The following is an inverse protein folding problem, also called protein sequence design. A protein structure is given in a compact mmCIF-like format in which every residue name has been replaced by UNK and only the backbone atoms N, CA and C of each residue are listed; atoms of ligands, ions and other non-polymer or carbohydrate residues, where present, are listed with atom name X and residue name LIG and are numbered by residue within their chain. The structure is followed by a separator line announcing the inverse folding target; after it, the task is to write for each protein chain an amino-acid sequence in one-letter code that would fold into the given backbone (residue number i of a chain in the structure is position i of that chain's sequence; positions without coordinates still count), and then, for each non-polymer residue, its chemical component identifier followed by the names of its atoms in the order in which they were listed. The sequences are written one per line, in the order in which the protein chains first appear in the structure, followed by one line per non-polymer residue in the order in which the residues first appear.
data_IF_116175211894
#
_entry.id   IF_116175211894
#
_cell.length_a   1.000
_cell.length_b   1.000
_cell.length_c   1.000
_cell.angle_alpha   90.00
_cell.angle_beta   90.00
_cell.angle_gamma   90.00
#
_symmetry.space_group_name_H-M   'P 1'
#
loop_
_entity.id
_entity.type
_entity.pdbx_description
1 polymer ?
#
# COMPACT_ATOMS: atom_id res chain seq x y z
N UNK A 1 8.94 37.21 -1.11
CA UNK A 1 9.78 36.18 -0.77
C UNK A 1 8.69 35.12 -1.29
N UNK A 2 9.01 34.36 -2.45
CA UNK A 2 9.18 33.70 -3.04
C UNK A 2 8.26 32.51 -2.76
N UNK A 3 7.23 32.10 -3.25
CA UNK A 3 6.67 30.96 -2.43
C UNK A 3 7.14 29.36 -3.17
N UNK A 4 7.74 28.46 -2.86
CA UNK A 4 7.82 27.27 -3.32
C UNK A 4 6.84 26.76 -3.38
N UNK A 5 6.99 25.42 -3.71
CA UNK A 5 6.06 24.06 -4.09
C UNK A 5 5.15 23.84 -2.74
N UNK A 6 5.78 23.76 -1.93
CA UNK A 6 4.42 23.20 -0.63
C UNK A 6 3.08 23.72 -0.48
N UNK A 7 3.81 25.48 0.07
CA UNK A 7 2.68 26.73 0.09
C UNK A 7 1.20 26.37 -1.23
N UNK A 8 2.13 26.70 -2.57
CA UNK A 8 1.54 26.59 -3.92
C UNK A 8 0.34 24.96 -3.20
N UNK A 9 1.36 24.06 -3.01
CA UNK A 9 0.50 22.87 -3.55
C UNK A 9 -0.79 22.78 -2.14
N UNK A 10 -0.70 23.34 -1.22
CA UNK A 10 -1.70 23.47 -0.04
C UNK A 10 -3.18 24.28 -0.69
N UNK A 11 -2.39 26.18 -1.86
CA UNK A 11 -3.41 26.53 -1.92
C UNK A 11 -4.52 25.82 -3.14
N UNK A 12 -3.60 24.89 -3.88
CA UNK A 12 -4.50 23.82 -5.27
C UNK A 12 -5.20 22.79 -4.56
N UNK A 13 -4.60 22.50 -3.86
CA UNK A 13 -5.37 21.46 -2.86
C UNK A 13 -6.97 22.15 -2.26
N UNK A 14 -6.71 22.95 -1.86
CA UNK A 14 -8.21 23.58 -0.89
C UNK A 14 -8.90 24.69 -2.04
N UNK A 15 -8.12 25.35 -3.19
CA UNK A 15 -8.83 25.87 -4.08
C UNK A 15 -9.83 24.76 -4.94
N UNK A 16 -9.19 23.30 -5.05
CA UNK A 16 -10.07 22.19 -5.42
C UNK A 16 -11.23 21.78 -4.99
N UNK A 17 -10.76 21.76 -3.85
CA UNK A 17 -11.95 21.36 -2.52
C UNK A 17 -13.13 21.85 -2.48
N UNK A 18 -12.46 23.23 -2.39
CA UNK A 18 -13.75 24.15 -2.69
C UNK A 18 -14.63 24.49 -3.47
N UNK A 19 -14.11 23.62 -4.94
CA UNK A 19 -14.85 23.59 -6.15
C UNK A 19 -15.35 22.46 -6.13
N UNK A 20 -15.37 21.64 -5.77
CA UNK A 20 -15.97 20.52 -5.84
C UNK A 20 -17.15 20.20 -5.31
N UNK A 21 -18.00 19.74 -5.74
CA UNK A 21 -19.80 19.68 -5.29
C UNK A 21 -19.99 17.91 -4.99
N UNK A 22 -21.00 18.05 -3.94
CA UNK A 22 -21.34 16.35 -3.54
C UNK A 22 -19.74 15.70 -3.00
N UNK A 23 -19.11 15.92 -2.71
CA UNK A 23 -17.93 15.64 -1.82
C UNK A 23 -17.40 16.36 -0.57
N UNK A 24 -17.08 15.26 0.52
CA UNK A 24 -16.84 15.43 1.55
C UNK A 24 -15.65 15.08 1.78
N UNK A 25 -14.41 16.19 2.24
CA UNK A 25 -13.48 15.73 2.30
C UNK A 25 -12.31 16.43 3.88
N UNK A 26 -11.64 15.40 4.32
CA UNK A 26 -10.82 15.46 5.38
C UNK A 26 -9.74 15.75 5.19
N UNK A 27 -8.73 16.46 5.33
CA UNK A 27 -7.43 16.82 5.12
C UNK A 27 -6.67 16.60 6.33
N UNK A 28 -5.51 15.76 6.69
CA UNK A 28 -4.16 16.07 7.95
C UNK A 28 -2.99 15.86 6.96
N UNK A 29 -2.59 16.43 7.92
CA UNK A 29 -1.25 17.15 7.92
C UNK A 29 -0.58 15.82 8.85
N UNK A 30 1.08 15.66 8.35
CA UNK A 30 1.82 15.29 9.26
C UNK A 30 2.64 15.64 9.12
N UNK A 31 4.06 15.88 9.85
CA UNK A 31 5.52 16.75 9.46
C UNK A 31 6.69 16.08 10.32
N UNK A 32 7.21 15.12 9.80
CA UNK A 32 8.71 14.47 9.79
C UNK A 32 10.24 14.65 9.87
N UNK A 33 11.01 14.37 10.83
CA UNK A 33 12.37 14.32 10.69
C UNK A 33 12.67 13.07 10.47
N UNK A 34 14.14 12.75 9.59
CA UNK A 34 14.65 11.35 9.72
C UNK A 34 16.28 11.64 9.58
N UNK A 35 17.29 11.53 11.24
CA UNK A 35 18.03 11.89 11.11
C UNK A 35 18.87 10.73 11.81
N UNK A 36 19.90 10.38 11.45
CA UNK A 36 20.79 9.55 11.63
C UNK A 36 20.08 7.60 12.54
N UNK A 37 19.12 7.82 10.99
CA UNK A 37 18.18 6.59 11.29
C UNK A 37 16.98 6.59 12.68
N UNK A 38 16.76 7.92 13.17
CA UNK A 38 15.94 8.41 13.89
C UNK A 38 15.22 9.11 13.55
N UNK A 39 13.35 8.65 13.67
CA UNK A 39 12.18 9.08 13.14
C UNK A 39 12.16 10.31 14.41
N UNK A 40 11.78 11.52 13.94
CA UNK A 40 11.03 12.60 14.93
C UNK A 40 10.44 13.31 14.84
N UNK A 41 8.82 13.83 15.51
CA UNK A 41 7.99 14.13 14.92
C UNK A 41 7.67 15.95 14.76
N UNK A 42 7.90 16.22 14.26
CA UNK A 42 8.48 17.94 14.30
C UNK A 42 6.77 18.26 14.79
N UNK A 43 6.05 18.00 15.09
CA UNK A 43 4.45 18.53 15.58
C UNK A 43 4.05 18.07 17.04
N UNK A 44 4.80 16.82 17.49
CA UNK A 44 4.45 16.45 18.78
C UNK A 44 5.38 17.85 19.73
N UNK A 45 4.78 17.75 21.06
CA UNK A 45 5.26 17.87 22.00
C UNK A 45 6.11 17.70 22.73
N UNK A 46 6.48 16.67 22.94
CA UNK A 46 7.51 15.40 23.27
C UNK A 46 8.24 15.66 21.97
N UNK A 47 9.46 15.78 21.88
CA UNK A 47 10.47 15.78 21.36
C UNK A 47 11.65 14.72 21.18
N UNK A 48 11.16 13.83 22.38
CA UNK A 48 12.64 12.85 23.26
C UNK A 48 11.51 11.43 22.94
N UNK A 49 10.28 11.34 22.07
CA UNK A 49 9.26 10.36 21.82
C UNK A 49 10.47 10.09 20.83
N UNK A 50 11.09 8.11 20.54
CA UNK A 50 11.20 7.32 19.28
C UNK A 50 10.34 7.00 18.60
N UNK A 51 10.24 7.47 17.63
CA UNK A 51 8.91 6.69 16.34
C UNK A 51 9.31 5.54 15.51
N UNK A 52 8.64 4.37 15.46
CA UNK A 52 9.26 3.15 14.99
C UNK A 52 7.68 3.10 13.51
N UNK A 53 8.80 2.62 12.85
CA UNK A 53 7.90 2.07 11.47
C UNK A 53 7.27 0.76 11.62
N UNK A 54 6.05 0.48 11.15
CA UNK A 54 5.42 -0.25 10.81
C UNK A 54 4.65 -0.77 9.60
N UNK A 55 4.33 -1.93 9.42
CA UNK A 55 3.88 -2.48 8.08
C UNK A 55 2.29 -2.86 8.31
N UNK A 56 1.30 -2.89 7.49
CA UNK A 56 -0.08 -3.24 8.03
C UNK A 56 0.18 -4.08 6.13
N UNK A 57 -0.52 -4.96 6.15
CA UNK A 57 -0.93 -5.58 4.78
C UNK A 57 -1.56 -4.39 4.27
N UNK A 58 -2.59 -3.78 4.57
CA UNK A 58 -3.77 -2.91 3.99
C UNK A 58 -3.16 -1.84 3.58
N UNK A 59 -2.85 -1.20 4.69
CA UNK A 59 -2.59 0.15 4.23
C UNK A 59 -0.93 0.66 4.28
N UNK A 60 -0.08 -0.09 3.84
CA UNK A 60 2.00 -0.41 3.36
C UNK A 60 2.21 -0.17 5.22
N UNK A 61 2.99 0.49 5.03
CA UNK A 61 4.78 1.23 5.56
C UNK A 61 4.07 2.45 6.65
N UNK A 62 3.53 2.19 7.58
CA UNK A 62 3.25 3.63 8.47
C UNK A 62 4.29 3.77 9.64
N UNK A 63 4.37 4.92 10.26
CA UNK A 63 4.76 5.42 11.71
C UNK A 63 3.66 5.53 12.73
N UNK A 64 3.93 4.49 14.10
CA UNK A 64 3.24 3.88 14.46
C UNK A 64 3.26 5.53 15.60
N UNK A 65 2.28 6.17 15.78
CA UNK A 65 1.92 7.49 16.97
C UNK A 65 2.66 8.80 16.21
N UNK A 66 2.69 8.65 14.98
CA UNK A 66 2.91 9.87 14.27
C UNK A 66 1.70 11.04 14.66
N UNK A 67 2.05 11.73 15.07
CA UNK A 67 1.28 13.31 15.15
C UNK A 67 0.97 13.60 13.88
N UNK A 68 -1.01 14.00 14.01
CA UNK A 68 -1.48 14.63 12.60
C UNK A 68 -2.37 15.25 13.18
N UNK A 69 -2.37 16.32 12.46
CA UNK A 69 -3.75 17.67 12.29
C UNK A 69 -4.64 17.66 11.51
N UNK A 70 -5.95 17.91 11.70
CA UNK A 70 -6.71 18.23 10.77
C UNK A 70 -6.66 19.72 10.27
N UNK A 71 -6.65 19.64 9.15
CA UNK A 71 -6.64 21.29 8.45
C UNK A 71 -7.78 21.24 7.39
N UNK A 72 -8.64 22.96 7.82
CA UNK A 72 -9.88 23.07 7.44
C UNK A 72 -9.36 24.26 6.36
N UNK A 73 -8.70 25.24 6.24
CA UNK A 73 -7.69 25.89 5.26
C UNK A 73 -6.43 26.21 4.99
N UNK A 74 -6.05 26.94 4.00
CA UNK A 74 -4.64 27.15 3.36
C UNK A 74 -4.02 27.80 4.77
N UNK A 75 -4.51 28.39 5.51
CA UNK A 75 -4.14 29.02 7.27
C UNK A 75 -3.71 28.05 7.93
N UNK A 76 -4.30 27.37 8.08
CA UNK A 76 -4.22 26.39 9.14
C UNK A 76 -3.36 25.40 8.43
N UNK A 77 -3.21 24.77 7.53
CA UNK A 77 -1.89 23.65 7.13
C UNK A 77 -0.40 24.61 6.97
N UNK A 78 -0.35 25.93 6.77
CA UNK A 78 0.65 26.47 6.46
C UNK A 78 0.95 26.93 7.91
N UNK A 79 0.28 26.57 8.71
CA UNK A 79 0.64 27.29 11.01
C UNK A 79 1.41 25.51 11.22
N UNK A 80 0.70 24.95 10.78
CA UNK A 80 1.50 23.26 10.85
C UNK A 80 2.56 23.15 10.61
N UNK A 81 3.07 23.72 9.19
CA UNK A 81 4.21 23.81 8.37
C UNK A 81 5.05 24.63 8.72
N UNK A 82 4.77 25.77 9.26
CA UNK A 82 5.26 26.47 10.28
C UNK A 82 6.05 26.32 12.00
N UNK A 83 5.15 25.78 12.47
CA UNK A 83 5.43 24.98 13.83
C UNK A 83 6.35 24.28 13.38
N UNK A 84 6.13 23.00 12.46
CA UNK A 84 7.27 21.98 12.51
C UNK A 84 8.66 22.54 12.11
N UNK A 85 8.29 23.60 11.15
CA UNK A 85 9.70 24.01 10.38
C UNK A 85 10.73 25.37 11.60
N UNK A 86 9.98 25.97 12.65
CA UNK A 86 10.43 26.15 13.53
C UNK A 86 11.16 25.09 14.63
N UNK A 87 10.17 23.96 14.82
CA UNK A 87 10.77 22.85 15.46
C UNK A 87 12.15 22.36 14.88
N UNK A 88 12.17 22.17 13.81
CA UNK A 88 13.61 21.76 13.32
C UNK A 88 14.64 22.92 13.16
N UNK A 89 14.36 24.31 13.05
CA UNK A 89 15.30 25.18 13.25
C UNK A 89 15.79 25.52 14.52
N UNK A 90 15.07 25.06 15.53
CA UNK A 90 15.72 24.81 16.86
C UNK A 90 16.63 23.95 17.87
N UNK A 91 15.91 22.67 16.96
CA UNK A 91 16.91 21.17 16.85
C UNK A 91 18.42 21.21 16.57
N UNK A 92 18.38 22.44 15.45
CA UNK A 92 20.20 22.92 14.54
C UNK A 92 20.63 23.52 15.46
N UNK A 93 20.18 24.65 16.18
CA UNK A 93 20.93 25.18 16.83
C UNK A 93 21.51 25.03 18.33
N UNK A 94 21.13 23.55 18.96
CA UNK A 94 21.71 23.08 20.06
C UNK A 94 22.63 21.84 20.15
N UNK A 95 22.67 21.74 18.47
CA UNK A 95 23.55 20.59 17.88
C UNK A 95 23.86 20.82 16.46
N UNK A 96 25.48 21.31 16.40
CA UNK A 96 26.08 21.54 15.06
C UNK A 96 24.83 21.37 13.94
N UNK A 97 25.36 22.37 13.05
CA UNK A 97 24.59 22.53 11.48
C UNK A 97 24.17 21.05 10.81
N UNK A 98 22.37 20.93 11.70
CA UNK A 98 22.22 19.69 11.39
C UNK A 98 20.81 19.50 10.21
N UNK A 99 20.14 20.42 9.48
CA UNK A 99 19.58 20.57 8.74
C UNK A 99 20.03 20.49 7.37
N UNK A 100 21.41 20.50 7.07
CA UNK A 100 21.82 19.77 5.72
C UNK A 100 22.07 17.95 5.56
N UNK A 101 21.66 17.24 6.97
CA UNK A 101 21.99 16.41 7.07
C UNK A 101 20.73 15.45 7.65
N UNK A 102 19.51 16.12 7.82
CA UNK A 102 18.58 15.23 7.73
C UNK A 102 17.54 15.43 7.08
N UNK A 103 16.66 14.36 6.68
CA UNK A 103 15.63 14.44 5.50
C UNK A 103 13.83 14.91 6.56
N UNK A 104 13.36 16.09 5.97
CA UNK A 104 12.47 15.99 6.11
C UNK A 104 10.94 16.02 5.19
N UNK A 105 9.82 15.57 6.18
CA UNK A 105 8.93 14.97 5.22
C UNK A 105 7.64 15.60 5.95
N UNK A 106 6.94 16.32 5.01
CA UNK A 106 5.49 16.65 5.02
C UNK A 106 4.45 16.00 4.27
N UNK A 107 3.57 14.89 5.29
CA UNK A 107 2.97 14.30 4.68
C UNK A 107 1.36 14.90 5.05
N UNK A 108 0.66 15.04 3.29
CA UNK A 108 -0.99 15.03 3.60
C UNK A 108 -1.64 13.86 3.14
N UNK A 109 -2.74 13.57 4.13
CA UNK A 109 -3.91 12.54 3.88
C UNK A 109 -4.35 13.58 3.18
N UNK A 110 -5.10 13.41 2.42
CA UNK A 110 -6.52 13.66 1.61
C UNK A 110 -7.70 12.02 1.70
N UNK A 111 -8.43 12.86 2.82
CA UNK A 111 -9.70 11.54 2.38
C UNK A 111 -10.61 12.20 1.70
N UNK A 112 -11.63 11.75 0.75
CA UNK A 112 -12.54 11.97 -0.07
C UNK A 112 -13.94 11.07 0.57
N UNK A 113 -15.05 11.30 0.73
CA UNK A 113 -16.29 10.26 0.76
C UNK A 113 -17.14 10.95 -0.10
N UNK A 114 -17.87 10.42 -1.38
CA UNK A 114 -18.79 10.92 -2.36
C UNK A 114 -19.95 9.61 -2.26
N UNK A 115 -20.96 10.28 -2.50
CA UNK A 115 -21.92 8.89 -2.15
C UNK A 115 -22.45 8.53 -3.91
N UNK A 116 -22.12 7.65 -4.12
CA UNK A 116 -22.62 7.08 -5.14
C UNK A 116 -23.95 6.76 -5.53
N UNK A 117 -24.03 6.80 -7.20
CA UNK A 117 -25.30 5.97 -7.97
C UNK A 117 -26.33 5.72 -6.84
N UNK A 118 -25.48 4.49 -6.05
CA UNK A 118 -25.68 3.64 -5.48
C UNK A 118 -26.75 3.59 -4.15
N UNK A 119 -26.37 4.97 -3.57
CA UNK A 119 -26.34 5.89 -2.32
C UNK A 119 -25.84 5.01 -1.08
N UNK A 120 -24.59 4.28 -1.60
CA UNK A 120 -23.67 4.64 -0.65
C UNK A 120 -22.48 5.40 -0.73
N UNK A 121 -21.77 5.76 0.65
CA UNK A 121 -20.70 6.55 0.42
C UNK A 121 -19.53 5.83 0.31
N UNK A 122 -18.77 6.16 -0.92
CA UNK A 122 -17.31 5.50 -1.48
C UNK A 122 -16.22 6.15 -1.05
N UNK A 123 -15.42 5.66 -0.28
CA UNK A 123 -13.87 6.30 0.37
C UNK A 123 -12.78 6.41 -0.77
N UNK A 124 -12.45 7.45 -0.56
CA UNK A 124 -11.15 7.65 -1.55
C UNK A 124 -10.03 8.22 -0.36
N UNK A 125 -8.49 7.47 -0.64
CA UNK A 125 -7.65 8.26 0.00
C UNK A 125 -6.36 8.53 -0.32
N UNK A 126 -6.21 9.40 -0.36
CA UNK A 126 -4.82 10.11 -1.53
C UNK A 126 -3.94 10.34 -0.36
N UNK A 127 -2.46 9.80 -0.45
CA UNK A 127 -1.16 10.82 0.20
C UNK A 127 -0.47 11.43 -0.83
N UNK A 128 -0.12 12.83 -0.27
CA UNK A 128 1.01 13.71 -0.69
C UNK A 128 2.30 13.61 0.32
N UNK A 129 3.14 13.28 -0.41
CA UNK A 129 4.67 13.36 0.40
C UNK A 129 5.60 14.13 -0.28
N UNK A 130 5.78 15.38 0.51
CA UNK A 130 6.88 16.40 -0.01
C UNK A 130 8.05 16.21 1.04
N UNK A 131 8.91 15.76 0.47
CA UNK A 131 9.99 15.27 0.82
C UNK A 131 11.42 16.22 0.39
N UNK A 132 11.98 16.77 1.61
CA UNK A 132 13.13 17.44 1.78
C UNK A 132 14.39 16.45 1.90
N UNK A 133 15.29 16.32 0.62
CA UNK A 133 16.21 15.51 1.19
C UNK A 133 17.53 15.80 2.07
N UNK A 134 18.42 15.28 2.80
CA UNK A 134 19.70 15.52 3.34
C UNK A 134 20.81 16.23 2.25
N UNK A 135 21.67 16.97 2.15
CA UNK A 135 22.43 16.90 1.60
C UNK A 135 23.31 15.45 1.07
N UNK A 136 23.48 15.72 -0.92
CA UNK A 136 24.20 15.07 -0.94
C UNK A 136 25.21 14.85 -1.49
N UNK A 137 26.02 15.61 -0.99
CA UNK A 137 27.30 15.92 -1.05
C UNK A 137 28.35 14.62 0.06
N UNK A 138 29.61 14.30 -0.63
CA UNK A 138 30.44 13.86 0.11
C UNK A 138 30.97 14.42 1.18
N UNK A 139 30.68 13.89 2.12
CA UNK A 139 31.12 14.00 4.07
C UNK A 139 32.69 14.34 3.73
N UNK A 140 33.35 13.49 2.76
CA UNK A 140 35.24 13.46 2.38
C UNK A 140 35.45 15.08 2.10
N UNK A 141 34.71 15.96 1.65
CA UNK A 141 35.04 17.29 1.32
C UNK A 141 34.78 17.97 2.53
N UNK A 142 34.18 18.17 3.90
CA UNK A 142 33.97 18.56 4.86
C UNK A 142 34.64 18.92 5.58
N UNK A 143 36.28 18.51 5.64
CA UNK A 143 37.23 18.80 6.35
C UNK A 143 37.22 18.20 7.79
N UNK A 144 36.27 17.28 7.98
CA UNK A 144 35.91 16.95 9.20
C UNK A 144 37.42 16.03 10.23
N UNK A 145 38.41 16.73 10.15
CA UNK A 145 39.66 16.20 10.78
C UNK A 145 39.34 15.78 12.36
N UNK A 146 38.34 14.85 12.99
CA UNK A 146 38.78 14.50 14.34
C UNK A 146 36.71 14.81 14.80
N UNK A 147 36.10 13.59 14.34
CA UNK A 147 35.68 12.82 15.52
C UNK A 147 35.23 11.63 14.88
N UNK A 148 35.17 10.38 15.05
CA UNK A 148 33.96 9.05 14.83
C UNK A 148 33.62 8.92 13.68
N UNK A 149 34.29 8.08 13.01
CA UNK A 149 34.01 7.10 11.49
C UNK A 149 32.58 6.49 11.78
N UNK A 150 32.37 5.92 12.76
CA UNK A 150 30.59 5.38 13.13
C UNK A 150 29.55 6.12 13.31
N UNK A 151 30.11 7.75 13.43
CA UNK A 151 28.69 9.03 13.15
C UNK A 151 28.81 9.40 11.62
N UNK A 152 29.61 9.54 11.28
CA UNK A 152 29.90 9.66 9.47
C UNK A 152 29.11 8.90 8.65
N UNK A 153 29.75 7.71 9.33
CA UNK A 153 28.71 6.29 8.22
C UNK A 153 27.34 6.50 8.00
N UNK A 154 26.64 6.85 9.50
CA UNK A 154 25.10 7.01 9.16
C UNK A 154 24.85 7.80 8.61
N UNK A 155 25.26 9.18 8.36
CA UNK A 155 24.47 10.04 8.33
C UNK A 155 24.30 10.17 6.31
N UNK A 156 24.94 9.62 5.71
CA UNK A 156 24.76 8.89 3.95
C UNK A 156 24.80 8.21 4.06
N UNK A 157 23.75 6.86 4.95
CA UNK A 157 23.15 5.31 4.93
C UNK A 157 21.63 5.90 4.47
N UNK A 158 21.13 6.88 4.58
CA UNK A 158 19.63 7.10 4.33
C UNK A 158 20.17 7.45 2.29
N UNK A 159 20.63 7.97 1.94
CA UNK A 159 20.97 8.01 0.72
C UNK A 159 21.34 7.15 -0.20
N UNK A 160 22.45 6.65 0.46
CA UNK A 160 23.06 5.52 -0.04
C UNK A 160 22.12 4.37 -0.27
N UNK A 161 21.30 3.81 0.53
CA UNK A 161 20.35 3.03 0.72
C UNK A 161 19.97 3.54 -0.47
N UNK A 162 18.97 4.59 -0.68
CA UNK A 162 18.26 4.59 -2.17
C UNK A 162 18.94 4.89 -3.07
N UNK A 163 20.10 5.17 -3.68
CA UNK A 163 20.87 5.08 -4.49
C UNK A 163 20.85 3.87 -5.12
N UNK A 164 21.04 2.58 -3.79
CA UNK A 164 21.04 1.15 -4.22
C UNK A 164 19.22 0.76 -4.56
N UNK A 165 18.74 0.86 -3.76
CA UNK A 165 17.19 0.75 -4.23
C UNK A 165 16.88 1.36 -5.68
N UNK A 166 17.20 2.43 -5.96
CA UNK A 166 16.70 2.96 -7.23
C UNK A 166 17.88 2.24 -8.44
N UNK A 167 19.27 1.19 -7.94
CA UNK A 167 19.77 1.09 -8.78
C UNK A 167 19.06 -0.41 -9.02
N UNK A 168 18.92 -1.13 -8.44
CA UNK A 168 18.30 -2.23 -7.98
C UNK A 168 16.73 -2.69 -9.00
N UNK A 169 15.72 -1.34 -8.60
CA UNK A 169 14.68 -1.19 -9.59
C UNK A 169 14.96 -0.88 -11.17
N UNK A 170 16.20 -0.07 -11.52
CA UNK A 170 16.22 -0.05 -13.07
C UNK A 170 17.16 -1.48 -13.81
N UNK A 171 17.60 -1.73 -12.89
CA UNK A 171 17.87 -2.92 -13.15
C UNK A 171 17.28 -4.39 -13.69
N UNK A 172 16.37 -4.58 -12.95
CA UNK A 172 15.60 -5.35 -13.21
C UNK A 172 15.56 -6.71 -12.68
N UNK A 173 17.21 -6.84 -12.87
CA UNK A 173 18.03 -8.45 -11.99
C UNK A 173 17.81 -8.73 -10.66
N UNK A 174 17.28 -8.14 -9.91
CA UNK A 174 17.08 -8.26 -8.24
C UNK A 174 15.95 -8.68 -8.11
N UNK A 175 15.37 -9.87 -7.81
CA UNK A 175 14.31 -9.80 -7.45
C UNK A 175 13.75 -9.49 -5.67
N UNK A 176 14.45 -9.07 -5.01
CA UNK A 176 14.66 -8.18 -3.64
C UNK A 176 15.36 -7.11 -3.88
N UNK A 177 13.92 -5.83 -3.53
CA UNK A 177 14.37 -4.48 -3.58
C UNK A 177 15.20 -4.38 -2.08
N UNK A 178 16.35 -3.35 -1.11
CA UNK A 178 16.58 -3.65 -0.31
C UNK A 178 15.78 -2.26 -0.01
N UNK A 179 14.69 -2.09 0.63
CA UNK A 179 13.79 -0.94 1.15
C UNK A 179 14.28 -1.13 2.79
N UNK A 180 14.65 -2.06 2.89
CA UNK A 180 15.03 -2.34 4.67
C UNK A 180 16.46 -1.59 5.03
N UNK A 181 16.90 -1.66 4.24
CA UNK A 181 18.32 -0.70 4.69
C UNK A 181 18.67 0.52 5.27
N UNK A 182 17.67 1.23 5.04
CA UNK A 182 17.24 2.68 5.37
C UNK A 182 15.83 2.49 6.06
N UNK A 183 15.45 3.16 7.17
CA UNK A 183 13.99 4.56 7.74
C UNK A 183 13.20 4.98 6.34
N UNK A 184 14.42 5.81 5.69
CA UNK A 184 13.50 6.60 4.64
C UNK A 184 13.28 5.72 3.62
N UNK A 185 13.81 4.68 3.25
CA UNK A 185 13.72 3.86 1.46
C UNK A 185 12.38 2.98 2.08
N UNK A 186 12.23 2.36 3.54
CA UNK A 186 11.12 2.14 4.19
C UNK A 186 9.91 2.20 3.59
N UNK A 187 10.08 4.12 3.89
CA UNK A 187 9.03 4.83 3.80
C UNK A 187 8.70 5.69 2.47
N UNK A 188 9.38 5.55 1.80
CA UNK A 188 9.32 5.76 0.64
C UNK A 188 8.96 4.14 -0.34
N UNK A 189 9.15 3.26 -0.03
CA UNK A 189 8.60 2.13 -0.45
C UNK A 189 7.82 2.40 -1.64
N UNK A 190 6.44 2.52 -1.17
CA UNK A 190 5.40 3.27 -2.30
C UNK A 190 6.11 4.22 -3.34
N UNK A 191 6.36 5.13 -3.28
CA UNK A 191 7.44 6.14 -3.85
C UNK A 191 7.98 5.84 -4.98
N UNK A 192 8.45 4.48 -4.55
CA UNK A 192 9.81 4.03 -5.51
C UNK A 192 9.87 2.84 -6.09
N UNK A 193 9.02 2.63 -7.11
CA UNK A 193 8.37 1.18 -7.92
C UNK A 193 7.15 0.41 -7.23
N UNK A 194 6.27 1.20 -6.69
CA UNK A 194 4.58 1.26 -6.15
C UNK A 194 3.82 1.44 -6.44
N UNK A 195 2.93 1.87 -5.56
CA UNK A 195 1.36 2.83 -5.93
C UNK A 195 1.55 4.09 -5.20
N UNK A 196 2.34 4.92 -6.47
CA UNK A 196 2.65 6.44 -6.25
C UNK A 196 2.47 6.67 -7.68
N UNK A 197 2.41 8.63 -7.77
CA UNK A 197 2.62 9.11 -8.63
C UNK A 197 3.91 10.15 -8.05
N UNK A 198 5.34 9.45 -8.94
CA UNK A 198 6.12 10.30 -8.25
C UNK A 198 7.65 10.92 -9.20
N UNK A 199 7.49 12.23 -8.46
CA UNK A 199 8.18 13.22 -9.28
C UNK A 199 9.74 13.78 -8.54
N UNK A 200 10.76 13.34 -9.25
CA UNK A 200 11.91 13.69 -8.41
C UNK A 200 12.84 15.33 -8.98
N UNK A 201 12.21 16.33 -8.00
CA UNK A 201 13.49 17.33 -8.40
C UNK A 201 14.62 17.42 -8.18
N UNK A 202 15.87 17.04 -8.89
CA UNK A 202 17.24 17.56 -8.77
C UNK A 202 17.62 19.10 -8.86
N UNK A 203 17.87 19.79 -7.77
CA UNK A 203 18.77 20.76 -7.55
C UNK A 203 20.29 20.77 -7.86
N UNK A 204 20.97 21.99 -8.34
CA UNK A 204 22.17 21.87 -9.09
C UNK A 204 22.58 22.86 -8.87
N UNK A 205 23.89 23.33 -8.61
CA UNK A 205 25.07 23.84 -8.05
C UNK A 205 25.76 24.84 -9.48
N UNK A 206 25.51 25.73 -9.80
CA UNK A 206 26.01 26.86 -11.28
C UNK A 206 27.67 26.89 -11.06
N UNK A 207 28.11 26.86 -9.59
CA UNK A 207 29.95 26.86 -9.78
C UNK A 207 30.28 25.91 -10.28
N UNK A 208 32.13 26.40 -10.71
CA UNK A 208 32.39 25.47 -11.41
C UNK A 208 32.85 24.31 -9.68
N UNK A 209 32.95 24.45 -8.49
CA UNK A 209 33.46 23.37 -7.49
C UNK A 209 32.23 23.26 -7.21
N UNK A 210 31.47 22.94 -7.46
CA UNK A 210 30.17 22.10 -7.47
C UNK A 210 29.72 20.95 -8.79
N UNK A 211 30.80 20.61 -9.81
CA UNK A 211 31.03 20.77 -11.10
C UNK A 211 30.53 18.57 -10.50
N UNK A 212 31.29 18.21 -9.58
CA UNK A 212 31.39 16.70 -9.51
C UNK A 212 29.89 16.63 -8.59
N UNK A 213 29.70 17.28 -7.91
CA UNK A 213 28.60 16.54 -7.40
C UNK A 213 27.09 17.04 -8.16
N UNK A 214 26.82 17.97 -8.95
CA UNK A 214 25.80 18.26 -9.68
C UNK A 214 26.04 17.03 -10.88
N UNK A 215 27.25 16.52 -11.40
CA UNK A 215 27.41 15.20 -12.30
C UNK A 215 26.65 14.17 -11.40
N UNK A 216 26.78 13.87 -10.36
CA UNK A 216 26.44 12.62 -9.49
C UNK A 216 25.23 12.85 -9.34
N UNK A 217 24.43 14.04 -8.81
CA UNK A 217 23.06 14.58 -9.27
C UNK A 217 22.12 14.22 -10.66
N UNK A 218 23.17 14.72 -11.41
CA UNK A 218 21.93 14.31 -12.90
C UNK A 218 22.56 12.90 -13.19
N UNK A 219 23.84 11.97 -12.69
CA UNK A 219 23.99 10.62 -13.06
C UNK A 219 22.51 9.90 -12.27
N UNK A 220 22.01 10.19 -10.80
CA UNK A 220 21.33 9.67 -9.95
C UNK A 220 19.90 10.24 -10.70
N UNK A 221 19.84 11.07 -10.65
CA UNK A 221 18.49 11.30 -11.86
C UNK A 221 18.52 10.41 -13.19
N UNK A 222 19.11 10.88 -13.81
CA UNK A 222 18.77 10.00 -14.85
C UNK A 222 18.82 8.59 -14.60
N UNK A 223 19.00 7.97 -13.71
CA UNK A 223 18.91 6.05 -13.23
C UNK A 223 17.72 6.41 -12.64
N UNK A 224 16.96 7.46 -11.72
CA UNK A 224 15.67 7.30 -11.16
C UNK A 224 14.46 7.91 -11.75
N UNK A 225 14.79 8.30 -13.44
CA UNK A 225 13.79 8.24 -14.66
C UNK A 225 13.38 7.39 -15.04
N UNK A 226 14.36 6.30 -14.74
CA UNK A 226 13.59 4.81 -15.44
C UNK A 226 12.97 3.60 -14.69
N UNK A 227 12.60 4.59 -13.84
CA UNK A 227 11.88 3.95 -12.53
C UNK A 227 10.48 3.88 -12.96
N UNK A 228 9.68 2.51 -13.21
CA UNK A 228 8.37 2.05 -13.43
C UNK A 228 7.26 1.88 -12.17
N UNK A 229 6.90 3.22 -11.78
CA UNK A 229 5.57 2.97 -11.02
C UNK A 229 4.20 2.04 -11.13
N UNK A 230 3.55 1.92 -10.52
CA UNK A 230 1.97 1.43 -10.92
C UNK A 230 1.15 2.01 -9.87
N UNK A 231 0.97 2.99 -10.46
CA UNK A 231 -0.28 3.76 -9.63
C UNK A 231 -1.78 3.38 -9.63
N UNK A 232 -2.43 3.04 -8.52
CA UNK A 232 -4.11 2.66 -8.42
C UNK A 232 -4.77 3.84 -7.64
N UNK A 233 -5.70 3.78 -7.59
CA UNK A 233 -6.30 4.21 -7.14
C UNK A 233 -7.08 3.34 -5.61
N UNK A 234 -6.72 4.68 -4.64
CA UNK A 234 -7.40 3.72 -3.14
C UNK A 234 -8.78 4.05 -3.29
N UNK A 235 -8.76 3.01 -3.50
CA UNK A 235 -10.94 2.85 -3.02
C UNK A 235 -10.78 1.97 -1.66
N UNK A 236 -12.05 1.64 -1.11
CA UNK A 236 -12.52 0.60 -0.18
C UNK A 236 -12.40 -0.84 -1.58
N UNK A 237 -12.03 -1.76 -1.11
CA UNK A 237 -11.61 -3.74 -1.85
C UNK A 237 -13.29 -3.76 -1.97
N UNK A 238 -14.19 -3.55 -1.33
CA UNK A 238 -15.36 -3.44 -1.60
C UNK A 238 -16.15 -2.75 -2.97
N UNK A 239 -15.81 -1.46 -3.19
CA UNK A 239 -16.22 -0.27 -3.79
C UNK A 239 -15.28 -0.45 -5.26
N UNK A 240 -14.29 -0.97 -5.27
CA UNK A 240 -13.42 -1.57 -6.30
C UNK A 240 -13.89 -3.27 -6.90
N UNK A 241 -14.50 -3.97 -6.08
CA UNK A 241 -15.24 -5.14 -6.82
C UNK A 241 -16.26 -4.81 -7.48
N UNK A 242 -17.18 -3.98 -6.65
CA UNK A 242 -18.25 -3.36 -6.97
C UNK A 242 -18.28 -2.59 -8.82
N UNK A 243 -17.11 -2.46 -8.66
CA UNK A 243 -16.98 -1.36 -10.05
C UNK A 243 -16.52 -2.55 -11.12
N UNK A 244 -15.42 -3.11 -10.83
CA UNK A 244 -15.26 -4.44 -11.85
C UNK A 244 -16.50 -5.22 -11.99
N UNK A 245 -17.06 -5.65 -11.19
CA UNK A 245 -18.60 -6.08 -10.80
C UNK A 245 -19.36 -5.80 -12.47
N UNK A 246 -19.75 -4.35 -12.40
CA UNK A 246 -20.55 -3.31 -12.92
C UNK A 246 -20.17 -3.19 -13.96
N UNK A 247 -18.57 -3.00 -14.39
CA UNK A 247 -18.20 -2.68 -15.82
C UNK A 247 -18.55 -4.51 -16.37
N UNK A 248 -18.03 -5.46 -15.67
CA UNK A 248 -18.57 -6.34 -16.21
C UNK A 248 -19.50 -7.37 -16.62
N UNK A 249 -20.58 -6.91 -15.58
CA UNK A 249 -22.20 -6.95 -16.29
C UNK A 249 -22.09 -5.99 -16.99
N UNK A 250 -21.53 -4.83 -17.85
CA UNK A 250 -22.23 -4.13 -18.89
C UNK A 250 -21.15 -4.77 -19.85
N UNK A 251 -20.50 -5.26 -19.95
CA UNK A 251 -19.71 -5.98 -21.33
C UNK A 251 -20.13 -7.18 -21.52
N UNK A 252 -20.54 -8.15 -20.18
CA UNK A 252 -21.86 -9.17 -20.95
C UNK A 252 -23.29 -8.81 -21.43
N UNK A 253 -23.59 -7.57 -20.62
CA UNK A 253 -25.00 -6.98 -21.40
C UNK A 253 -24.74 -7.10 -22.96
N UNK A 254 -23.79 -6.43 -23.08
CA UNK A 254 -23.14 -5.74 -24.69
C UNK A 254 -22.80 -7.10 -25.39
N UNK A 255 -22.60 -8.04 -25.13
CA UNK A 255 -22.46 -9.67 -25.71
C UNK A 255 -23.69 -10.55 -26.25
N UNK A 256 -24.70 -10.28 -25.20
CA UNK A 256 -25.91 -11.05 -25.07
C UNK A 256 -26.85 -10.08 -26.37
N UNK A 257 -27.16 -10.87 -27.27
CA UNK A 257 -28.16 -10.33 -28.43
C UNK A 257 -29.51 -9.74 -27.63
N UNK A 258 -30.11 -9.07 -28.05
CA UNK A 258 -30.76 -8.66 -27.42
C UNK A 258 -32.60 -9.51 -27.63
N UNK A 259 -32.76 -10.35 -26.54
CA UNK A 259 -33.53 -11.12 -27.33
C UNK A 259 -35.35 -10.01 -27.29
N UNK A 260 -35.43 -10.60 -28.46
CA UNK A 260 -37.26 -9.53 -28.13
C UNK A 260 -38.08 -9.66 -27.23
N UNK A 261 -38.63 -9.43 -26.08
CA UNK A 261 -39.22 -9.43 -25.34
C UNK A 261 -40.44 -9.79 -26.03
N UNK A 262 -40.80 -10.52 -26.74
CA UNK A 262 -42.27 -11.25 -27.24
C UNK A 262 -42.70 -12.27 -26.92
N UNK A 263 -43.11 -11.99 -25.35
CA UNK A 263 -44.33 -13.38 -25.27
C UNK A 263 -45.42 -12.36 -23.84
N UNK A 264 -45.93 -11.75 -24.65
CA UNK A 264 -47.41 -10.96 -23.79
C UNK A 264 -48.36 -11.18 -24.91
N UNK A 265 -48.87 -11.83 -25.49
CA UNK A 265 -50.06 -12.05 -26.09
C UNK A 265 -50.77 -13.50 -25.54
N UNK A 266 -51.77 -13.05 -24.32
CA UNK A 266 -52.80 -14.55 -24.50
C UNK A 266 -52.99 -14.99 -25.05
N UNK A 267 -53.07 -16.16 -24.96
CA UNK A 267 -54.23 -17.34 -25.79
C UNK A 267 -55.04 -17.74 -25.11
N UNK A 268 -56.45 -17.48 -25.23
CA UNK A 268 -57.54 -17.40 -24.97
C UNK A 268 -57.80 -18.98 -25.37
N UNK A 269 -57.72 -19.94 -24.35
CA UNK A 269 -58.41 -21.42 -24.41
C UNK A 269 -59.33 -21.42 -24.82
N UNK A 270 -60.58 -21.68 -25.55
CA UNK A 270 -62.13 -22.09 -25.28
C UNK A 270 -61.69 -23.43 -25.16
N UNK A 271 -62.81 -23.46 -24.31
CA UNK A 271 -63.37 -24.76 -23.95
C UNK A 271 -64.17 -25.81 -24.73
N UNK A 272 -63.67 -27.02 -25.71
CA UNK A 272 -64.33 -27.85 -26.06
C UNK A 272 -63.58 -28.87 -25.56
N UNK A 273 -64.66 -30.12 -24.86
CA UNK A 273 -65.03 -31.28 -25.04
C UNK A 273 -63.82 -32.33 -24.97
N UNK A 274 -63.94 -32.94 -23.78
CA UNK A 274 -62.74 -34.15 -24.10
C UNK A 274 -63.88 -35.41 -24.40
N UNK A 275 -64.00 -36.52 -25.53
CA UNK A 275 -64.39 -37.76 -25.31
C UNK A 275 -63.31 -38.81 -24.54
N UNK A 276 -63.97 -39.27 -23.59
CA UNK A 276 -63.50 -40.87 -22.71
C UNK A 276 -63.06 -41.57 -23.60
N UNK A 277 -62.23 -42.50 -23.39
CA UNK A 277 -61.68 -44.16 -23.96
C UNK A 277 -59.90 -44.40 -23.45
N UNK A 278 -59.79 -45.52 -23.15
CA UNK A 278 -60.84 -46.46 -22.31
C UNK A 278 -59.26 -46.77 -21.92
N UNK A 279 -58.94 -47.87 -20.44
CA UNK A 279 -58.37 -47.97 -19.53
C UNK A 279 -58.08 -50.02 -20.09
N UNK A 280 -56.87 -50.60 -20.13
CA UNK A 280 -56.53 -51.70 -20.22
C UNK A 280 -55.18 -52.39 -18.94
N UNK A 281 -55.39 -53.27 -18.36
CA UNK A 281 -53.87 -52.89 -17.35
C UNK A 281 -53.11 -54.21 -17.53
N UNK A 282 -51.94 -54.46 -16.54
CA UNK A 282 -51.33 -55.17 -16.24
C UNK A 282 -50.87 -55.52 -14.47
N UNK A 283 -50.67 -56.41 -13.68
CA UNK A 283 -51.16 -57.58 -12.93
C UNK A 283 -50.48 -57.60 -11.26
N UNK A 284 -51.02 -57.54 -10.83
CA UNK A 284 -50.83 -57.59 -8.81
C UNK A 284 -50.26 -59.14 -8.79
N UNK A 285 -49.37 -59.31 -7.84
CA UNK A 285 -49.20 -60.10 -6.95
C UNK A 285 -48.33 -59.82 -5.80
N UNK A 286 -48.45 -60.08 -4.63
CA UNK A 286 -49.72 -60.16 -3.65
C UNK A 286 -48.73 -60.72 -2.68
N UNK A 287 -49.04 -59.44 -1.32
CA UNK A 287 -49.23 -60.04 0.54
C UNK A 287 -48.30 -60.75 1.18
N UNK A 288 -48.77 -61.16 2.44
CA UNK A 288 -48.95 -60.35 3.53
C UNK A 288 -48.23 -60.04 4.41
N UNK A 289 -48.94 -59.29 5.49
CA UNK A 289 -48.32 -59.18 7.18
C UNK A 289 -47.08 -58.14 7.61
N UNK A 290 -47.49 -57.32 8.73
CA UNK A 290 -48.77 -56.82 9.92
C UNK A 290 -48.11 -56.34 10.98
N UNK A 291 -49.18 -55.38 11.25
CA UNK A 291 -48.99 -55.02 12.77
C UNK A 291 -47.62 -54.08 13.80
N UNK A 292 -48.21 -52.65 13.87
CA UNK A 292 -48.14 -52.11 15.49
C UNK A 292 -47.37 -52.30 16.30
N UNK A 293 -46.15 -51.07 16.68
CA UNK A 293 -45.86 -51.43 18.24
C UNK A 293 -45.15 -50.13 18.75
N UNK A 294 -45.16 -49.37 19.72
CA UNK A 294 -44.88 -48.34 19.95
C UNK A 294 -43.33 -47.94 20.51
N UNK A 295 -42.76 -46.60 20.70
CA UNK A 295 -41.74 -46.31 21.72
C UNK A 295 -40.53 -45.81 21.48
N UNK A 296 -39.69 -44.57 21.53
CA UNK A 296 -39.07 -43.86 22.21
C UNK A 296 -37.18 -44.27 21.75
N UNK A 297 -36.89 -43.68 21.73
CA UNK A 297 -35.17 -43.16 22.24
C UNK A 297 -34.58 -43.16 21.24
N UNK A 298 -33.74 -41.58 20.96
CA UNK A 298 -32.18 -41.49 20.66
C UNK A 298 -31.48 -41.83 21.90
N UNK A 299 -30.00 -42.09 21.92
CA UNK A 299 -29.22 -41.51 21.10
C UNK A 299 -27.62 -42.26 20.94
N UNK A 300 -27.27 -41.77 20.21
CA UNK A 300 -25.31 -41.60 20.21
C UNK A 300 -24.76 -42.35 18.87
N UNK A 301 -23.77 -42.10 18.19
CA UNK A 301 -22.67 -42.57 17.44
C UNK A 301 -21.91 -44.36 17.99
N UNK A 302 -22.27 -44.69 16.92
CA UNK A 302 -20.72 -46.00 16.88
C UNK A 302 -19.54 -45.43 15.18
N UNK A 303 -18.45 -45.45 15.19
CA UNK A 303 -17.29 -45.71 14.51
C UNK A 303 -17.23 -47.28 14.05
N UNK A 304 -17.13 -47.09 12.51
CA UNK A 304 -16.19 -48.09 12.20
C UNK A 304 -14.77 -47.89 11.40
N UNK A 305 -14.13 -49.50 11.68
CA UNK A 305 -13.03 -49.58 11.83
C UNK A 305 -11.71 -49.62 10.43
N UNK A 306 -10.74 -49.27 10.99
CA UNK A 306 -9.26 -49.31 10.06
C UNK A 306 -9.62 -50.76 9.06
N UNK A 307 -8.36 -50.26 7.87
CA UNK A 307 -7.75 -51.18 7.62
C UNK A 307 -6.60 -50.44 7.09
N UNK A 308 -5.13 -50.94 7.48
CA UNK A 308 -4.40 -50.40 7.01
C UNK A 308 -3.60 -51.46 5.60
N UNK A 309 -2.74 -51.19 5.34
CA UNK A 309 -1.38 -52.19 4.56
C UNK A 309 -0.39 -51.18 4.44
N UNK A 310 0.81 -51.60 5.13
CA UNK A 310 2.39 -50.87 5.40
C UNK A 310 3.23 -51.63 4.28
N UNK A 311 3.72 -51.23 3.75
CA UNK A 311 5.32 -51.43 3.22
C UNK A 311 6.48 -50.78 4.17
N UNK A 312 6.92 -51.46 5.22
CA UNK A 312 8.09 -51.29 5.67
C UNK A 312 9.72 -51.76 5.13
N UNK A 313 10.66 -50.58 5.64
CA UNK A 313 12.06 -50.89 5.10
C UNK A 313 12.51 -52.77 5.32
N UNK A 314 13.84 -52.91 4.89
CA UNK A 314 15.03 -53.17 5.89
C UNK A 314 16.62 -52.36 5.35
N UNK A 315 17.03 -51.71 6.62
CA UNK A 315 18.70 -51.86 6.66
C UNK A 315 19.83 -52.69 5.82
N UNK A 316 20.87 -52.39 5.48
CA UNK A 316 21.85 -51.99 6.61
C UNK A 316 23.46 -51.54 5.96
N UNK A 317 24.55 -50.79 6.87
CA UNK A 317 25.79 -50.42 6.64
C UNK A 317 26.91 -49.99 6.10
N UNK A 318 27.29 -48.89 7.13
CA UNK A 318 28.88 -48.96 6.41
C UNK A 318 29.81 -48.74 5.09
N UNK A 319 30.54 -47.87 5.62
CA UNK A 319 32.06 -47.40 5.83
C UNK A 319 32.08 -45.36 5.22
N UNK A 320 32.26 -44.75 6.50
CA UNK A 320 33.67 -44.92 6.77
C UNK A 320 34.83 -44.21 5.27
N UNK A 321 35.49 -43.18 5.33
CA UNK A 321 36.77 -42.39 4.82
C UNK A 321 36.85 -41.06 5.57
N UNK A 322 37.62 -40.44 6.47
CA UNK A 322 38.67 -39.46 7.37
C UNK A 322 39.35 -39.27 6.27
N UNK A 323 40.15 -38.39 5.38
CA UNK A 323 40.69 -37.04 6.54
C UNK A 323 41.66 -36.59 5.49
N UNK A 324 42.28 -34.87 5.62
CA UNK A 324 43.29 -34.33 5.52
C UNK A 324 43.54 -33.43 3.86
N UNK A 325 44.14 -32.14 4.14
CA UNK A 325 44.43 -31.20 5.16
C UNK A 325 45.86 -30.68 4.86
N UNK A 326 45.73 -29.18 5.05
CA UNK A 326 47.09 -28.48 5.09
C UNK A 326 47.78 -27.50 3.30
N UNK A 327 47.78 -26.46 3.23
CA UNK A 327 48.58 -25.84 3.73
C UNK A 327 47.57 -24.01 4.28
#
# INVERSE_FOLDING_TARGET
MDRGIIPISFEHIFTHISRSQNQQYLVRASYLEIYQEEIRDLLAKDQNKKLELKENPETGVYIKDLSSFVTKNVKEIEHVMNLGSQTRSVGSTNMNEYSSRSHAIFLITIECSETGLDGEEHIRVGKLNLVDLAGSERQSKMGAHGERPKEASKINLSLSALGNVISALVDGKSTHIPYRDSKLTRLLQDSLGGNAKTIMVATLGPASHSYDESLSTLRFANRAKNIKNKPRVNEDPKDTLLREFQEEIVRLKAQMPALPSTCSKGLELEATSVPRLLWVPYPYMSHPGTCCGHQRQVPAAVVAPEQRTSWTTPTSSRRCWSSSGRR
#
